data_IF_648365413629
#
_entry.id   IF_648365413629
#
_cell.length_a   1.000
_cell.length_b   1.000
_cell.length_c   1.000
_cell.angle_alpha   90.00
_cell.angle_beta   90.00
_cell.angle_gamma   90.00
#
_symmetry.space_group_name_H-M   'P 1'
#
loop_
_entity.id
_entity.type
_entity.pdbx_description
1 polymer ?
#
# COMPACT_ATOMS: atom_id res chain seq x y z
N UNK A 1 -15.15 1.00 11.37
CA UNK A 1 -16.26 1.39 10.51
C UNK A 1 -16.08 1.34 9.57
N UNK A 2 -16.56 0.44 8.49
CA UNK A 2 -15.85 -0.22 7.10
C UNK A 2 -16.74 1.09 6.17
N UNK A 3 -15.43 0.91 4.83
CA UNK A 3 -15.88 2.43 4.30
C UNK A 3 -16.45 1.33 2.60
N UNK A 4 -17.69 1.80 2.00
CA UNK A 4 -18.57 0.60 1.18
C UNK A 4 -18.29 1.68 -0.08
N UNK A 5 -17.55 1.47 -1.50
CA UNK A 5 -18.27 1.83 -2.50
C UNK A 5 -18.11 3.17 -2.57
N UNK A 6 -16.19 3.78 -2.64
CA UNK A 6 -15.85 4.84 -2.31
C UNK A 6 -14.52 5.11 -3.56
N UNK A 7 -14.32 6.72 -3.90
CA UNK A 7 -13.34 6.28 -4.82
C UNK A 7 -12.43 7.99 -4.32
N UNK A 8 -10.69 7.97 -4.73
CA UNK A 8 -10.14 8.82 -4.67
C UNK A 8 -10.14 9.25 -6.48
N UNK A 9 -10.36 9.68 -6.67
CA UNK A 9 -9.95 9.78 -8.60
C UNK A 9 -8.84 11.43 -8.84
N UNK A 10 -8.49 11.52 -9.91
CA UNK A 10 -7.92 12.56 -10.44
C UNK A 10 -7.64 13.63 -9.64
N UNK A 11 -6.96 13.20 -8.33
CA UNK A 11 -6.64 14.08 -7.33
C UNK A 11 -4.68 13.90 -6.84
N UNK A 12 -4.09 15.07 -6.32
CA UNK A 12 -2.85 15.18 -5.99
C UNK A 12 -2.63 15.46 -4.67
N UNK A 13 -1.86 14.62 -4.67
CA UNK A 13 -1.18 13.93 -2.59
C UNK A 13 0.03 14.75 -2.77
N UNK A 14 0.78 15.68 -2.33
CA UNK A 14 1.95 16.40 -1.81
C UNK A 14 2.30 16.97 -0.71
N UNK A 15 3.15 17.01 -0.81
CA UNK A 15 4.09 17.75 0.68
C UNK A 15 3.26 17.07 2.16
N UNK A 16 3.43 15.68 2.39
CA UNK A 16 2.79 15.15 3.02
C UNK A 16 3.90 14.45 4.11
N UNK A 17 3.59 14.60 5.63
CA UNK A 17 4.65 14.20 6.17
C UNK A 17 4.58 12.20 6.39
N UNK A 18 3.15 11.72 6.32
CA UNK A 18 3.28 10.72 6.59
C UNK A 18 2.62 9.46 5.07
N UNK A 19 2.02 8.64 5.52
CA UNK A 19 1.62 7.90 4.27
C UNK A 19 0.47 8.59 3.44
N UNK A 20 0.05 8.83 2.03
CA UNK A 20 0.09 9.92 1.10
C UNK A 20 -1.79 9.49 1.23
N UNK A 21 -2.16 7.79 0.67
CA UNK A 21 -3.42 7.56 0.96
C UNK A 21 -3.24 6.63 2.23
N UNK A 22 -3.90 6.07 2.68
CA UNK A 22 -3.85 5.38 3.92
C UNK A 22 -5.32 5.11 3.87
N UNK A 23 -5.95 3.56 3.86
CA UNK A 23 -6.74 2.83 3.73
C UNK A 23 -7.31 1.64 4.27
N UNK A 24 -8.72 0.93 5.20
CA UNK A 24 -8.76 -0.09 5.80
C UNK A 24 -7.78 -0.08 7.15
N UNK A 25 -8.24 -1.56 7.76
CA UNK A 25 -7.99 -1.88 9.13
C UNK A 25 -5.95 -1.50 9.25
N UNK A 26 -5.60 -1.51 9.91
CA UNK A 26 -4.43 -1.56 10.82
C UNK A 26 -4.07 -2.21 12.39
N UNK A 27 -4.71 -3.34 12.62
CA UNK A 27 -4.99 -3.36 14.08
C UNK A 27 -4.07 -2.77 14.57
N UNK A 28 -4.43 -2.64 16.22
CA UNK A 28 -3.34 -2.32 17.28
C UNK A 28 -1.92 -3.79 17.68
N UNK A 29 -0.90 -3.50 17.89
CA UNK A 29 -0.47 -4.52 17.87
C UNK A 29 -0.10 -5.51 16.87
N UNK A 30 -0.32 -5.02 15.38
CA UNK A 30 -0.66 -5.90 14.74
C UNK A 30 0.89 -5.52 13.74
N UNK A 31 1.91 -5.03 14.49
CA UNK A 31 3.25 -4.73 13.59
C UNK A 31 3.83 -6.23 13.43
N UNK A 32 4.37 -6.82 12.35
CA UNK A 32 4.84 -7.89 11.97
C UNK A 32 3.22 -9.16 13.03
N UNK A 33 2.20 -9.14 12.86
CA UNK A 33 1.55 -10.40 13.04
C UNK A 33 1.22 -11.65 12.28
N UNK A 34 1.53 -12.02 12.76
CA UNK A 34 1.23 -13.53 12.18
C UNK A 34 -0.17 -13.95 11.85
N UNK A 35 -1.05 -13.17 12.97
CA UNK A 35 -2.36 -13.67 12.93
C UNK A 35 -3.65 -12.81 12.23
N UNK A 36 -4.18 -13.60 11.26
CA UNK A 36 -4.99 -13.10 10.42
C UNK A 36 -5.84 -12.22 11.14
N UNK A 37 -6.18 -10.55 10.40
CA UNK A 37 -7.52 -10.32 11.03
C UNK A 37 -8.60 -10.40 10.35
N UNK A 38 -9.67 -11.04 11.10
CA UNK A 38 -10.53 -11.19 10.22
C UNK A 38 -12.12 -10.21 11.36
N UNK A 39 -12.56 -9.59 10.68
CA UNK A 39 -13.32 -8.33 11.14
C UNK A 39 -14.46 -9.07 11.71
N UNK A 40 -14.78 -8.93 13.01
CA UNK A 40 -16.32 -9.74 13.63
C UNK A 40 -17.45 -9.53 12.69
N UNK A 41 -17.51 -7.97 11.98
CA UNK A 41 -18.65 -8.11 11.41
C UNK A 41 -18.34 -7.06 9.74
N UNK A 42 -18.60 -8.44 9.02
CA UNK A 42 -18.18 -7.69 7.75
C UNK A 42 -18.38 -5.71 7.12
N UNK A 43 -18.99 -5.23 8.02
CA UNK A 43 -19.42 -3.92 7.63
C UNK A 43 -17.66 -3.18 8.16
N UNK A 44 -17.28 -3.91 8.81
CA UNK A 44 -15.72 -3.54 9.45
C UNK A 44 -14.90 -3.60 8.12
N UNK A 45 -15.03 -4.19 7.09
CA UNK A 45 -14.49 -4.06 6.38
C UNK A 45 -14.13 -3.26 5.16
N UNK A 46 -13.09 -2.26 5.30
CA UNK A 46 -13.03 -1.67 3.65
C UNK A 46 -13.13 -2.64 2.19
N UNK A 47 -14.10 -1.95 1.80
CA UNK A 47 -14.57 -3.14 0.51
C UNK A 47 -14.83 -1.81 -0.73
N UNK A 48 -14.54 -2.30 -1.83
CA UNK A 48 -15.19 -1.72 -3.30
C UNK A 48 -14.73 -0.88 -3.28
N UNK A 49 -13.38 -0.11 -2.96
CA UNK A 49 -12.43 1.43 -2.77
C UNK A 49 -11.93 1.62 -4.52
N UNK A 50 -12.02 2.37 -5.10
CA UNK A 50 -11.24 2.50 -6.43
C UNK A 50 -10.71 3.96 -6.01
N UNK A 51 -8.91 3.75 -6.09
CA UNK A 51 -7.88 4.72 -6.01
C UNK A 51 -7.28 4.65 -7.51
N UNK A 52 -7.49 5.63 -8.46
CA UNK A 52 -7.11 5.71 -9.35
C UNK A 52 -6.74 7.62 -9.84
N UNK A 53 -6.35 7.11 -11.23
CA UNK A 53 -5.45 8.52 -11.53
C UNK A 53 -4.96 9.41 -10.94
N UNK A 54 -4.78 9.14 -9.81
CA UNK A 54 -3.87 10.46 -8.90
C UNK A 54 -2.69 10.09 -9.14
N UNK A 55 -1.71 11.22 -8.08
CA UNK A 55 -0.60 11.81 -8.59
C UNK A 55 -0.12 11.91 -6.73
N UNK A 56 0.93 10.80 -6.39
CA UNK A 56 1.15 10.72 -4.68
C UNK A 56 2.99 11.11 -4.90
N UNK A 57 2.89 12.46 -4.53
CA UNK A 57 4.65 12.45 -5.20
C UNK A 57 4.61 12.92 -3.57
N UNK A 58 6.37 13.00 -3.26
CA UNK A 58 6.64 13.75 -2.45
C UNK A 58 5.78 13.76 -0.77
N UNK A 59 5.71 12.90 -0.17
CA UNK A 59 5.07 12.05 0.68
C UNK A 59 6.11 11.54 1.92
N UNK A 60 5.75 11.19 2.81
CA UNK A 60 6.18 10.19 3.99
C UNK A 60 7.59 11.25 4.61
N UNK A 61 6.96 12.36 4.13
CA UNK A 61 8.82 13.24 4.94
C UNK A 61 8.97 13.87 6.16
N UNK A 62 7.96 13.32 6.98
CA UNK A 62 8.25 13.61 8.62
C UNK A 62 8.67 12.10 9.20
N UNK A 63 7.36 10.96 8.47
CA UNK A 63 7.74 9.87 8.92
C UNK A 63 7.82 8.94 8.02
N UNK A 64 9.55 8.18 7.80
CA UNK A 64 10.23 7.63 6.80
C UNK A 64 9.98 6.39 6.73
N UNK A 65 9.10 5.61 7.59
CA UNK A 65 8.80 4.40 7.56
C UNK A 65 6.80 4.42 6.74
N UNK A 66 6.70 5.08 6.53
CA UNK A 66 5.01 5.44 5.88
C UNK A 66 5.17 4.91 4.39
N UNK A 67 4.14 4.70 3.47
CA UNK A 67 4.52 4.73 2.37
C UNK A 67 3.81 5.44 1.30
N UNK A 68 3.25 5.15 -0.13
CA UNK A 68 2.99 6.22 -0.78
C UNK A 68 1.46 5.84 -0.91
N UNK A 69 0.78 4.70 -1.09
CA UNK A 69 -0.46 4.11 -0.96
C UNK A 69 -0.43 3.16 0.27
N UNK A 70 -1.41 3.07 0.67
CA UNK A 70 -1.30 1.87 2.30
C UNK A 70 -2.99 1.54 1.63
N UNK A 71 -3.21 -0.25 1.90
CA UNK A 71 -3.99 -0.21 2.01
C UNK A 71 -3.86 -1.89 2.91
N UNK A 72 -4.53 -1.95 4.33
CA UNK A 72 -4.17 -2.99 4.95
C UNK A 72 -5.04 -3.81 4.86
N UNK A 73 -6.04 -4.34 5.30
CA UNK A 73 -7.43 -5.69 5.45
C UNK A 73 -8.56 -4.88 4.69
N UNK A 74 -8.37 -5.21 3.66
CA UNK A 74 -9.11 -4.93 2.54
C UNK A 74 -9.71 -5.84 1.59
N UNK A 75 -10.89 -5.65 0.91
CA UNK A 75 -11.38 -6.47 -0.35
C UNK A 75 -11.66 -5.70 -1.42
N UNK A 76 -11.41 -6.60 -2.82
CA UNK A 76 -12.30 -5.69 -3.46
C UNK A 76 -11.47 -4.63 -4.17
N UNK A 77 -10.52 -3.59 -3.63
CA UNK A 77 -9.95 -2.36 -4.10
C UNK A 77 -9.41 -2.73 -5.56
N UNK A 78 -9.26 -1.48 -6.05
CA UNK A 78 -8.88 -1.17 -7.42
C UNK A 78 -8.10 0.26 -7.23
N UNK A 79 -6.10 -0.30 -7.03
CA UNK A 79 -5.70 0.47 -6.86
C UNK A 79 -5.28 0.67 -8.33
N UNK A 80 -5.29 1.92 -9.95
CA UNK A 80 -4.88 2.00 -10.80
C UNK A 80 -4.53 2.96 -11.52
N UNK A 81 -3.31 2.97 -12.54
CA UNK A 81 -3.31 4.62 -12.96
C UNK A 81 -2.82 5.45 -12.18
N UNK A 82 -1.97 4.95 -11.21
CA UNK A 82 -1.67 6.33 -10.28
C UNK A 82 -0.16 5.98 -10.97
N UNK A 83 0.33 7.49 -10.23
CA UNK A 83 1.87 7.54 -10.77
C UNK A 83 2.05 8.29 -8.71
N UNK A 84 3.22 7.29 -8.31
CA UNK A 84 3.30 7.37 -7.06
C UNK A 84 4.99 7.38 -7.17
N UNK A 85 5.40 8.24 -6.63
CA UNK A 85 7.25 8.77 -6.54
C UNK A 85 7.31 9.60 -5.54
N UNK A 86 9.09 10.06 -5.28
CA UNK A 86 9.50 10.26 -4.30
C UNK A 86 9.44 10.60 -3.10
N UNK A 87 9.29 9.20 -2.46
CA UNK A 87 9.68 8.28 -1.37
C UNK A 87 10.67 8.03 -0.63
N UNK A 88 10.22 8.16 0.47
CA UNK A 88 11.67 7.36 1.90
C UNK A 88 11.73 6.06 1.96
N UNK A 89 10.26 5.47 1.25
CA UNK A 89 10.13 4.11 1.88
C UNK A 89 9.47 3.20 0.28
N UNK A 90 8.24 2.16 0.34
CA UNK A 90 7.69 1.46 -0.10
C UNK A 90 6.69 2.91 -0.94
N UNK A 91 6.58 1.91 -2.21
CA UNK A 91 5.36 2.31 -2.98
C UNK A 91 3.83 2.60 -2.63
N UNK A 92 3.53 1.33 -3.24
CA UNK A 92 1.97 0.90 -2.82
C UNK A 92 2.43 -0.29 -2.20
N UNK A 93 1.77 -0.22 -0.80
CA UNK A 93 1.69 -1.41 -0.13
C UNK A 93 0.16 -2.49 0.49
N UNK A 94 -0.46 -3.51 -0.13
CA UNK A 94 -1.53 -3.87 -0.55
C UNK A 94 -1.75 -5.03 1.02
N UNK A 95 -2.61 -5.75 1.56
CA UNK A 95 -1.90 -6.33 2.79
C UNK A 95 -1.33 -5.79 4.02
N UNK A 96 -1.96 -6.87 5.24
CA UNK A 96 -0.73 -6.27 6.29
C UNK A 96 -1.11 -7.94 6.66
N UNK A 97 0.34 -7.79 7.62
CA UNK A 97 0.55 -9.58 8.43
C UNK A 97 1.47 -10.52 7.78
N UNK A 98 2.06 -10.97 8.29
CA UNK A 98 2.41 -12.62 7.83
C UNK A 98 2.03 -13.77 7.74
N UNK A 99 0.93 -13.96 7.42
CA UNK A 99 0.14 -15.42 7.30
C UNK A 99 -0.18 -15.68 6.00
N UNK A 100 -0.20 -17.35 6.10
CA UNK A 100 -0.92 -17.94 4.91
C UNK A 100 -2.59 -18.49 5.37
N UNK A 101 -3.05 -17.68 6.18
CA UNK A 101 -4.24 -17.85 6.60
C UNK A 101 -5.35 -17.38 6.28
N UNK A 102 -6.53 -17.73 6.12
CA UNK A 102 -7.50 -16.85 5.21
C UNK A 102 -7.54 -15.32 6.48
N UNK A 103 -8.26 -14.37 5.63
CA UNK A 103 -8.10 -13.22 6.06
C UNK A 103 -9.35 -12.95 5.38
N UNK A 104 -9.85 -11.40 5.57
CA UNK A 104 -10.72 -11.01 4.95
C UNK A 104 -10.19 -10.26 3.53
N UNK A 105 -9.12 -10.53 3.27
CA UNK A 105 -8.45 -9.69 2.25
C UNK A 105 -8.27 -10.63 0.98
N UNK A 106 -9.18 -9.87 -0.11
CA UNK A 106 -9.54 -11.03 -1.41
C UNK A 106 -9.53 -9.68 -2.31
N UNK A 107 -9.55 -10.63 -3.34
CA UNK A 107 -9.86 -9.78 -4.78
C UNK A 107 -9.47 -8.08 -4.89
N UNK A 108 -8.47 -8.08 -4.90
CA UNK A 108 -7.67 -6.65 -4.79
C UNK A 108 -6.95 -6.55 -6.34
N UNK A 109 -6.70 -5.63 -6.69
CA UNK A 109 -6.35 -5.31 -7.81
C UNK A 109 -5.86 -4.06 -8.02
N UNK A 110 -4.44 -4.15 -8.88
CA UNK A 110 -3.28 -3.32 -8.21
C UNK A 110 -2.70 -3.43 -9.46
N UNK A 111 -2.99 -2.61 -10.71
CA UNK A 111 -3.22 -2.49 -12.25
C UNK A 111 -2.69 -1.02 -12.63
N UNK A 112 -1.95 -1.05 -13.82
CA UNK A 112 -1.01 0.06 -14.26
C UNK A 112 -0.36 1.46 -13.54
N UNK A 113 0.15 1.22 -12.76
CA UNK A 113 0.37 2.23 -11.71
C UNK A 113 1.87 2.36 -12.00
N UNK A 114 2.44 3.65 -12.31
CA UNK A 114 3.74 4.12 -12.51
C UNK A 114 4.31 4.13 -11.32
N UNK A 115 5.34 3.62 -10.25
CA UNK A 115 5.97 3.74 -9.37
C UNK A 115 7.56 4.20 -9.50
N UNK A 116 7.88 5.34 -9.25
CA UNK A 116 9.22 4.80 -9.02
C UNK A 116 10.21 6.13 -8.32
N UNK A 117 11.41 6.36 -8.34
CA UNK A 117 12.35 7.11 -7.34
C UNK A 117 11.39 7.08 -5.75
N UNK A 118 12.11 5.80 -4.94
CA UNK A 118 11.36 5.07 -3.76
C UNK A 118 12.68 4.96 -3.09
N UNK A 119 12.55 4.41 -2.12
CA UNK A 119 13.46 3.87 -1.08
C UNK A 119 14.78 5.10 -0.78
N UNK A 120 14.48 6.36 -0.72
CA UNK A 120 15.44 7.30 -0.54
C UNK A 120 15.73 7.16 0.63
N UNK A 121 15.31 6.85 1.49
CA UNK A 121 15.81 6.94 3.31
C UNK A 121 15.67 5.75 3.91
N UNK A 122 15.18 4.59 3.59
CA UNK A 122 15.36 3.54 3.96
C UNK A 122 14.99 2.49 2.88
N UNK A 123 15.57 1.37 3.53
CA UNK A 123 15.87 -0.29 2.80
C UNK A 123 14.90 -0.78 2.98
N UNK A 124 15.03 -2.19 2.22
CA UNK A 124 13.92 -3.27 2.65
C UNK A 124 12.42 -2.76 2.21
N UNK A 125 12.47 -2.08 1.30
CA UNK A 125 11.49 -1.56 0.47
C UNK A 125 10.79 -1.79 -1.21
N UNK A 126 9.80 -1.25 -1.25
CA UNK A 126 8.96 -2.21 -2.76
C UNK A 126 8.64 -1.35 -3.40
N UNK A 127 8.52 -1.45 -5.06
CA UNK A 127 7.70 -0.45 -5.69
C UNK A 127 6.37 -0.77 -5.44
N UNK A 128 5.80 -2.24 -5.15
CA UNK A 128 4.90 -2.74 -4.57
C UNK A 128 5.17 -3.86 -3.72
N UNK A 129 4.32 -3.78 -2.80
CA UNK A 129 4.68 -5.07 -1.67
C UNK A 129 3.13 -5.22 -1.45
N UNK A 130 3.36 -7.03 -1.34
CA UNK A 130 2.07 -7.74 -0.83
C UNK A 130 2.14 -8.23 0.64
N UNK A 131 1.42 -8.52 1.44
CA UNK A 131 1.45 -9.07 2.59
C UNK A 131 0.16 -9.85 2.46
N UNK A 132 0.52 -11.01 3.10
CA UNK A 132 -0.22 -12.20 3.54
C UNK A 132 -0.95 -12.88 2.54
N UNK A 133 -2.22 -14.15 2.85
CA UNK A 133 -2.71 -14.51 1.69
C UNK A 133 -3.76 -13.47 1.38
N UNK A 134 -4.43 -13.28 -0.28
CA UNK A 134 -5.23 -12.30 -1.01
C UNK A 134 -5.46 -13.58 -2.19
N UNK A 135 -6.48 -14.45 -1.60
CA UNK A 135 -7.06 -15.14 -3.23
C UNK A 135 -7.75 -14.06 -3.94
N UNK A 136 -7.56 -14.71 -5.43
CA UNK A 136 -8.47 -13.63 -5.85
C UNK A 136 -7.91 -12.30 -6.80
N UNK A 137 -6.49 -11.60 -5.52
CA UNK A 137 -6.00 -10.73 -5.68
C UNK A 137 -4.86 -10.62 -7.46
N UNK A 138 -4.85 -9.53 -8.10
CA UNK A 138 -3.69 -9.47 -9.21
C UNK A 138 -3.16 -8.06 -9.10
N UNK A 139 -1.66 -8.43 -9.13
CA UNK A 139 -0.81 -7.54 -9.97
C UNK A 139 -0.43 -7.46 -11.18
N UNK A 140 -0.73 -6.76 -11.88
CA UNK A 140 -0.16 -6.66 -13.27
C UNK A 140 0.13 -5.43 -13.85
N UNK A 141 0.72 -5.10 -15.04
CA UNK A 141 1.12 -3.48 -16.02
C UNK A 141 1.09 -2.67 -15.14
N UNK A 142 2.15 -3.14 -14.06
CA UNK A 142 2.34 -1.87 -13.37
C UNK A 142 4.26 -2.20 -13.73
N UNK A 143 4.39 -0.09 -13.93
CA UNK A 143 5.91 0.07 -14.30
C UNK A 143 6.35 0.09 -13.01
N UNK A 144 7.32 -0.07 -12.28
CA UNK A 144 8.77 -0.32 -11.04
C UNK A 144 9.76 0.07 -11.37
N UNK A 145 10.26 1.36 -11.55
CA UNK A 145 11.65 2.02 -11.71
C UNK A 145 12.60 2.92 -10.39
N UNK A 146 13.29 3.58 -11.11
CA UNK A 146 14.25 3.81 -10.01
C UNK A 146 14.33 3.96 -8.21
N UNK A 147 14.74 2.61 -8.20
CA UNK A 147 14.85 2.07 -6.70
C UNK A 147 16.08 2.50 -6.43
N UNK A 148 15.87 4.21 -5.25
CA UNK A 148 17.31 4.98 -5.15
C UNK A 148 17.78 3.84 -3.87
N UNK A 149 19.09 3.70 -4.01
CA UNK A 149 20.01 2.86 -2.81
C UNK A 149 19.79 4.23 -1.67
N UNK A 150 19.57 3.21 -0.30
CA UNK A 150 18.83 4.60 0.82
C UNK A 150 20.92 4.72 1.27
N UNK A 151 21.19 5.48 1.90
CA UNK A 151 22.06 5.60 2.70
C UNK A 151 22.67 5.09 3.81
N UNK A 152 22.11 4.14 4.52
CA UNK A 152 22.10 3.04 5.21
C UNK A 152 22.09 1.98 4.74
N UNK A 153 21.80 1.62 3.17
CA UNK A 153 21.55 0.31 2.70
C UNK A 153 22.73 -0.47 3.08
N UNK A 154 23.17 -1.64 3.93
CA UNK A 154 24.09 -2.54 3.72
C UNK A 154 24.37 -3.20 2.43
N UNK A 155 25.82 -3.34 2.10
CA UNK A 155 26.71 -3.56 0.73
C UNK A 155 26.11 -5.19 1.04
N UNK A 156 25.63 -6.16 2.08
CA UNK A 156 25.59 -7.24 2.48
C UNK A 156 24.36 -8.28 1.51
N UNK A 157 24.40 -8.04 -0.17
CA UNK A 157 23.24 -8.47 -1.05
C UNK A 157 24.03 -9.78 -1.52
#
# INVERSE_FOLDING_TARGET
MGCFISGIENCVFSDIGGTGILIGAFPDGGFETHVPFIPPEERNLCTDITIKNNLITDVTNEDWGCVGIGAGYVSGIDISHNEVCHLNYSGICVGWGWTSLESGMKNNRIEANYVHHFARRLYDAGGLYTLSNQPGSVMRNNRIEHLEEAPYATNDR
#
